data_IF_769964303508
#
_entry.id   IF_769964303508
#
_cell.length_a   1.000
_cell.length_b   1.000
_cell.length_c   1.000
_cell.angle_alpha   90.00
_cell.angle_beta   90.00
_cell.angle_gamma   90.00
#
_symmetry.space_group_name_H-M   'P 1'
#
loop_
_entity.id
_entity.type
_entity.pdbx_description
1 polymer ?
#
# COMPACT_ATOMS: atom_id res chain seq x y z
N UNK A 1 13.77 -8.91 -10.93
CA UNK A 1 13.38 -7.38 -11.15
C UNK A 1 11.75 -7.01 -11.98
N UNK A 2 11.44 -7.82 -12.25
CA UNK A 2 9.67 -7.67 -12.43
C UNK A 2 8.82 -7.66 -11.51
N UNK A 3 8.92 -8.12 -10.15
CA UNK A 3 8.02 -7.92 -9.37
C UNK A 3 8.17 -6.30 -8.72
N UNK A 4 9.05 -5.32 -8.74
CA UNK A 4 9.23 -4.63 -8.15
C UNK A 4 8.51 -3.33 -8.88
N UNK A 5 8.96 -3.18 -10.52
CA UNK A 5 8.34 -2.52 -11.16
C UNK A 5 6.52 -2.87 -10.85
N UNK A 6 6.57 -3.94 -10.98
CA UNK A 6 4.70 -3.86 -11.46
C UNK A 6 4.42 -3.72 -9.80
N UNK A 7 4.51 -3.98 -8.50
CA UNK A 7 3.84 -3.11 -7.25
C UNK A 7 4.42 -1.44 -7.05
N UNK A 8 5.60 -1.04 -7.89
CA UNK A 8 5.46 0.13 -8.26
C UNK A 8 3.99 0.83 -8.77
N UNK A 9 3.96 -0.07 -10.38
CA UNK A 9 2.79 0.39 -10.84
C UNK A 9 1.38 0.16 -10.35
N UNK A 10 1.16 -0.82 -9.64
CA UNK A 10 -0.39 -0.97 -8.62
C UNK A 10 0.12 -0.38 -7.10
N UNK A 11 1.14 0.30 -6.92
CA UNK A 11 0.84 1.86 -5.91
C UNK A 11 0.52 2.99 -6.38
N UNK A 12 0.68 3.02 -7.93
CA UNK A 12 0.97 4.37 -8.85
C UNK A 12 -0.88 4.45 -8.67
N UNK A 13 -1.09 3.08 -9.33
CA UNK A 13 -2.78 3.45 -9.88
C UNK A 13 -3.75 3.40 -8.70
N UNK A 14 -3.01 2.92 -7.64
CA UNK A 14 -3.75 2.77 -6.15
C UNK A 14 -4.11 4.38 -5.45
N UNK A 15 -2.54 4.77 -5.97
CA UNK A 15 -2.19 6.48 -5.41
C UNK A 15 -3.62 7.37 -6.34
N UNK A 16 -3.55 7.10 -7.83
CA UNK A 16 -4.37 7.81 -8.51
C UNK A 16 -5.79 7.98 -8.39
N UNK A 17 -5.73 6.56 -8.10
CA UNK A 17 -7.67 6.23 -7.62
C UNK A 17 -8.22 6.96 -6.59
N UNK A 18 -7.59 6.32 -5.44
CA UNK A 18 -7.30 7.39 -4.08
C UNK A 18 -7.49 8.68 -4.51
N UNK A 19 -6.76 9.39 -4.73
CA UNK A 19 -6.62 10.79 -5.43
C UNK A 19 -7.96 10.99 -5.80
N UNK A 20 -8.48 10.22 -6.73
CA UNK A 20 -9.70 10.95 -7.76
C UNK A 20 -10.76 10.33 -6.61
N UNK A 21 -11.02 9.80 -5.57
CA UNK A 21 -11.98 9.49 -5.13
C UNK A 21 -11.92 10.19 -3.86
N UNK A 22 -10.89 10.91 -3.17
CA UNK A 22 -11.27 12.02 -2.05
C UNK A 22 -11.19 13.45 -3.45
N UNK A 23 -11.26 13.74 -4.20
CA UNK A 23 -11.48 14.45 -5.29
C UNK A 23 -12.68 14.80 -4.81
N UNK A 24 -13.01 13.69 -5.44
CA UNK A 24 -15.08 13.53 -5.81
C UNK A 24 -15.50 13.47 -4.16
N UNK A 25 -15.16 13.10 -3.25
CA UNK A 25 -15.87 12.71 -2.00
C UNK A 25 -15.39 14.47 -1.36
N UNK A 26 -14.16 15.45 -1.83
CA UNK A 26 -14.65 16.75 -1.23
C UNK A 26 -15.49 17.32 -1.57
N UNK A 27 -15.87 17.12 -3.51
CA UNK A 27 -16.13 18.08 -3.62
C UNK A 27 -17.75 17.87 -3.94
N UNK A 28 -18.43 16.53 -3.07
CA UNK A 28 -19.61 16.59 -2.65
C UNK A 28 -20.19 16.11 -1.17
N UNK A 29 -19.21 16.50 -0.22
CA UNK A 29 -19.16 16.00 1.58
C UNK A 29 -20.23 18.14 1.51
N UNK A 30 -20.92 17.69 1.28
CA UNK A 30 -22.07 19.21 2.44
C UNK A 30 -21.08 18.54 3.87
N UNK A 31 -20.79 19.34 4.76
CA UNK A 31 -20.55 19.30 5.76
C UNK A 31 -19.26 18.21 6.13
N UNK A 32 -18.52 18.42 5.64
CA UNK A 32 -17.42 16.81 5.98
C UNK A 32 -16.08 17.63 6.11
N UNK A 33 -15.07 17.62 7.85
CA UNK A 33 -14.36 19.09 7.68
C UNK A 33 -12.78 18.44 7.29
N UNK A 34 -12.13 19.38 6.51
CA UNK A 34 -11.26 19.34 6.01
C UNK A 34 -9.85 18.37 7.04
N UNK A 35 -10.22 18.42 8.16
CA UNK A 35 -9.63 17.39 9.04
C UNK A 35 -9.84 16.02 9.05
N UNK A 36 -11.08 15.38 8.78
CA UNK A 36 -11.70 14.22 8.69
C UNK A 36 -10.78 13.64 7.51
N UNK A 37 -10.88 14.39 6.49
CA UNK A 37 -10.13 13.74 5.32
C UNK A 37 -8.88 14.02 5.10
N UNK A 38 -8.43 14.82 5.65
CA UNK A 38 -6.68 14.77 5.72
C UNK A 38 -6.17 13.53 6.97
N UNK A 39 -7.19 13.33 8.14
CA UNK A 39 -6.67 12.07 8.85
C UNK A 39 -6.86 10.77 8.15
N UNK A 40 -8.40 10.70 7.63
CA UNK A 40 -8.55 9.71 6.70
C UNK A 40 -7.28 9.19 5.59
N UNK A 41 -6.83 10.39 4.93
CA UNK A 41 -5.84 10.14 3.77
C UNK A 41 -4.37 9.47 4.69
N UNK A 42 -4.42 10.29 5.86
CA UNK A 42 -2.88 9.73 6.66
C UNK A 42 -3.16 8.47 6.95
N UNK A 43 -4.13 8.01 7.34
CA UNK A 43 -4.40 6.99 7.84
C UNK A 43 -4.37 5.78 6.78
N UNK A 44 -4.95 6.25 5.74
CA UNK A 44 -4.78 5.08 4.09
C UNK A 44 -3.16 5.35 3.99
N UNK A 45 -2.86 6.18 3.70
CA UNK A 45 -1.07 6.24 3.86
C UNK A 45 -0.65 5.23 4.46
N UNK A 46 -0.82 5.39 5.73
CA UNK A 46 -0.01 4.64 6.95
C UNK A 46 -0.19 3.07 6.81
N UNK A 47 -1.84 2.93 6.55
CA UNK A 47 -2.17 1.02 6.30
C UNK A 47 -1.69 0.72 4.82
N UNK A 48 -1.16 1.23 3.67
CA UNK A 48 -0.76 1.01 2.57
C UNK A 48 0.56 0.62 2.50
N UNK A 49 1.17 1.55 3.35
CA UNK A 49 2.74 1.05 3.90
C UNK A 49 2.78 0.03 4.68
N UNK A 50 2.39 -0.27 5.91
CA UNK A 50 1.99 -1.40 6.26
C UNK A 50 1.63 -2.51 5.66
N UNK A 51 0.88 -2.70 4.98
CA UNK A 51 0.48 -3.75 4.18
C UNK A 51 1.82 -3.79 2.76
N UNK A 52 1.94 -2.97 2.61
CA UNK A 52 3.36 -3.09 1.83
C UNK A 52 4.59 -4.04 2.67
N UNK A 53 5.08 -3.78 3.49
CA UNK A 53 6.25 -3.80 4.22
C UNK A 53 5.67 -5.50 4.89
N UNK A 54 4.37 -5.59 5.53
CA UNK A 54 4.24 -6.87 5.86
C UNK A 54 4.01 -8.03 4.92
N UNK A 55 3.78 -7.78 3.38
CA UNK A 55 4.06 -8.39 1.88
C UNK A 55 5.67 -8.85 2.30
N UNK A 56 6.49 -7.98 2.14
CA UNK A 56 7.96 -7.95 1.85
C UNK A 56 8.68 -8.80 3.04
N UNK A 57 7.75 -8.95 4.14
CA UNK A 57 8.35 -10.00 5.09
C UNK A 57 7.96 -11.17 5.15
N UNK A 58 6.92 -11.31 4.77
CA UNK A 58 6.00 -12.71 3.94
C UNK A 58 7.18 -12.98 2.84
N UNK A 59 7.60 -12.50 1.96
CA UNK A 59 8.58 -12.62 0.67
C UNK A 59 9.57 -12.77 1.36
N UNK A 60 10.34 -12.42 2.50
CA UNK A 60 11.57 -12.62 3.17
C UNK A 60 11.79 -13.86 3.81
N UNK A 61 10.10 -13.97 4.67
CA UNK A 61 10.38 -15.31 5.42
C UNK A 61 10.28 -16.62 4.50
N UNK A 62 9.75 -16.64 3.42
CA UNK A 62 9.52 -17.38 2.44
C UNK A 62 10.92 -17.90 1.94
N UNK A 63 11.75 -17.11 1.23
CA UNK A 63 12.88 -16.85 0.88
C UNK A 63 13.79 -17.25 1.78
N UNK A 64 13.97 -17.02 2.70
CA UNK A 64 14.61 -17.42 4.18
C UNK A 64 14.64 -18.85 4.32
N UNK A 65 13.28 -19.52 4.27
CA UNK A 65 13.03 -20.73 4.49
C UNK A 65 13.52 -21.85 3.41
N UNK A 66 12.58 -21.29 2.27
CA UNK A 66 14.04 -21.89 0.66
C UNK A 66 15.38 -22.48 1.04
N UNK A 67 16.01 -20.51 1.25
CA UNK A 67 17.31 -21.05 1.84
C UNK A 67 17.41 -21.85 2.74
N UNK A 68 17.46 -22.34 3.96
CA UNK A 68 17.68 -23.19 4.73
C UNK A 68 17.43 -24.38 4.29
N UNK A 69 16.45 -25.00 3.52
CA UNK A 69 16.15 -26.17 2.61
C UNK A 69 17.43 -26.78 1.87
N UNK A 70 17.97 -25.69 1.25
CA UNK A 70 18.79 -25.76 0.08
C UNK A 70 19.92 -25.95 0.93
N UNK A 71 20.15 -25.44 2.07
CA UNK A 71 21.67 -25.77 2.67
C UNK A 71 21.45 -27.10 3.30
N UNK A 72 20.66 -27.63 4.04
CA UNK A 72 20.25 -28.89 4.55
C UNK A 72 20.81 -30.06 3.65
N UNK A 73 20.46 -29.75 2.13
CA UNK A 73 20.15 -30.67 1.35
C UNK A 73 21.55 -30.55 0.31
#
# INVERSE_FOLDING_TARGET
MTSVNHIRHQLDQQFERTRKSMDDIVTNLDDASLEDIYAFNTAMRQNATASWAANQELQVKHNLAKAIINEIR
#
